data_IF_235549080223
#
_entry.id   IF_235549080223
#
_cell.length_a   1.000
_cell.length_b   1.000
_cell.length_c   1.000
_cell.angle_alpha   90.00
_cell.angle_beta   90.00
_cell.angle_gamma   90.00
#
_symmetry.space_group_name_H-M   'P 1'
#
loop_
_entity.id
_entity.type
_entity.pdbx_description
1 polymer ?
#
# COMPACT_ATOMS: atom_id res chain seq x y z
N UNK A 1 0.42 1.24 1.17
CA UNK A 1 -0.69 0.23 1.44
C UNK A 1 -0.43 -0.48 2.90
N UNK A 2 -1.64 0.06 3.25
CA UNK A 2 -2.13 -0.44 4.51
C UNK A 2 -1.71 -2.00 5.02
N UNK A 3 -0.65 -2.61 5.31
CA UNK A 3 -0.94 -4.19 5.65
C UNK A 3 -0.10 -4.16 7.55
N UNK A 4 -1.07 -5.21 7.82
CA UNK A 4 -0.84 -5.39 9.00
C UNK A 4 0.81 -6.15 9.53
N UNK A 5 1.51 -5.47 9.69
CA UNK A 5 2.94 -5.99 9.50
C UNK A 5 3.53 -5.81 11.55
N UNK A 6 4.20 -6.95 11.91
CA UNK A 6 4.81 -6.97 13.16
C UNK A 6 6.07 -5.69 13.32
N UNK A 7 5.75 -4.62 13.83
CA UNK A 7 7.22 -3.87 13.98
C UNK A 7 8.01 -4.17 15.30
N UNK A 8 9.36 -5.00 14.87
CA UNK A 8 10.05 -4.85 15.99
C UNK A 8 11.23 -3.72 16.48
N UNK A 9 12.10 -4.41 16.97
CA UNK A 9 12.91 -3.47 17.28
C UNK A 9 13.79 -2.80 16.28
N UNK A 10 14.34 -3.40 15.49
CA UNK A 10 14.76 -3.09 14.01
C UNK A 10 13.62 -2.27 12.71
N UNK A 11 12.25 -2.36 13.10
CA UNK A 11 11.56 -1.94 12.05
C UNK A 11 10.64 -2.99 11.30
N UNK A 12 10.10 -2.78 10.54
CA UNK A 12 9.09 -3.80 9.88
C UNK A 12 9.88 -5.18 9.98
N UNK A 13 9.13 -6.18 10.56
CA UNK A 13 9.81 -7.37 10.86
C UNK A 13 9.12 -8.31 10.06
N UNK A 14 7.88 -8.32 9.82
CA UNK A 14 7.06 -9.26 9.04
C UNK A 14 5.59 -8.54 8.79
N UNK A 15 5.08 -8.98 7.12
CA UNK A 15 3.87 -8.81 7.04
C UNK A 15 3.29 -9.69 6.93
N UNK A 16 1.94 -9.46 7.60
CA UNK A 16 0.69 -10.87 7.57
C UNK A 16 0.18 -10.60 7.03
N UNK A 17 0.37 -11.45 5.95
CA UNK A 17 -1.08 -11.61 4.73
C UNK A 17 -2.21 -12.41 5.62
N UNK A 18 -3.23 -11.70 5.29
CA UNK A 18 -4.76 -12.28 6.12
C UNK A 18 -5.47 -12.58 4.52
N UNK A 19 -5.93 -13.71 4.46
CA UNK A 19 -6.99 -13.88 3.75
C UNK A 19 -7.77 -12.99 3.66
N UNK A 20 -8.16 -11.96 2.49
CA UNK A 20 -9.09 -11.18 2.21
C UNK A 20 -9.97 -11.60 1.71
N UNK A 21 -10.98 -11.46 2.16
CA UNK A 21 -12.63 -11.82 1.45
C UNK A 21 -13.12 -11.29 -0.03
N UNK A 22 -13.83 -11.93 -0.55
CA UNK A 22 -14.23 -11.06 -2.25
C UNK A 22 -14.40 -9.56 -2.21
N UNK A 23 -15.31 -9.47 -1.15
CA UNK A 23 -15.70 -7.84 -1.24
C UNK A 23 -14.38 -6.85 -0.44
N UNK A 24 -13.61 -7.22 0.28
CA UNK A 24 -12.90 -6.44 1.17
C UNK A 24 -11.39 -6.99 0.10
N UNK A 25 -11.06 -7.54 -0.83
CA UNK A 25 -10.27 -7.22 -1.59
C UNK A 25 -10.79 -6.61 -2.89
N UNK A 26 -11.95 -5.86 -3.23
CA UNK A 26 -12.41 -5.20 -3.93
C UNK A 26 -12.66 -3.77 -3.62
N UNK A 27 -12.09 -3.55 -1.73
CA UNK A 27 -12.31 -2.57 -1.30
C UNK A 27 -10.83 -2.14 -1.24
N UNK A 28 -9.95 -2.71 -0.97
CA UNK A 28 -8.43 -3.04 -0.64
C UNK A 28 -7.68 -2.62 -2.46
N UNK A 29 -8.20 -2.98 -3.67
CA UNK A 29 -8.26 -3.03 -4.92
C UNK A 29 -8.33 -1.43 -5.69
N UNK A 30 -9.82 -0.73 -4.65
CA UNK A 30 -9.89 0.50 -4.99
C UNK A 30 -9.01 1.66 -4.49
N UNK A 31 -8.79 0.98 -3.30
CA UNK A 31 -7.68 1.96 -2.63
C UNK A 31 -6.54 2.05 -2.75
N UNK A 32 -6.21 1.00 -3.58
CA UNK A 32 -4.56 0.53 -4.12
C UNK A 32 -4.77 1.46 -5.67
N UNK A 33 -5.64 1.27 -6.13
CA UNK A 33 -5.60 2.35 -7.41
C UNK A 33 -5.58 4.04 -6.94
N UNK A 34 -6.11 4.69 -5.95
CA UNK A 34 -6.13 5.70 -5.40
C UNK A 34 -4.47 5.94 -5.06
N UNK A 35 -4.25 5.21 -4.25
CA UNK A 35 -2.62 5.37 -3.70
C UNK A 35 -1.59 5.46 -5.19
N UNK A 36 -2.27 4.54 -6.36
CA UNK A 36 -1.47 4.46 -7.49
C UNK A 36 -1.33 5.70 -8.21
N UNK A 37 -2.53 6.46 -8.79
CA UNK A 37 -2.80 7.81 -9.20
C UNK A 37 -2.31 8.76 -8.50
N UNK A 38 -2.10 8.61 -7.26
CA UNK A 38 -1.28 9.79 -6.42
C UNK A 38 0.11 9.46 -6.64
N UNK A 39 1.22 8.87 -6.65
CA UNK A 39 2.10 7.89 -6.95
C UNK A 39 2.25 8.62 -8.63
N UNK A 40 1.64 8.17 -9.41
CA UNK A 40 1.45 8.76 -10.76
C UNK A 40 1.94 9.98 -10.82
N UNK A 41 0.38 11.21 -10.82
CA UNK A 41 1.00 12.25 -10.34
C UNK A 41 2.07 13.05 -9.32
N UNK A 42 2.40 12.28 -8.81
CA UNK A 42 3.82 12.96 -7.99
C UNK A 42 5.09 12.53 -8.78
N UNK A 43 4.66 11.28 -9.32
CA UNK A 43 6.12 11.17 -10.53
C UNK A 43 5.93 12.26 -11.66
N UNK A 44 5.36 12.50 -11.87
CA UNK A 44 5.04 13.33 -13.08
C UNK A 44 5.34 15.25 -12.71
N UNK A 45 4.79 15.34 -11.19
CA UNK A 45 5.37 16.52 -11.10
C UNK A 45 6.33 16.87 -9.92
N UNK A 46 6.81 15.48 -9.15
CA UNK A 46 8.20 15.52 -9.34
C UNK A 46 9.21 14.55 -9.75
N UNK A 47 10.12 14.70 -10.78
CA UNK A 47 11.11 13.84 -11.31
C UNK A 47 12.44 13.72 -10.49
N UNK A 48 12.41 14.36 -9.65
CA UNK A 48 13.14 13.56 -8.03
C UNK A 48 13.00 12.61 -7.56
N UNK A 49 11.67 12.33 -7.62
CA UNK A 49 11.23 11.66 -6.16
C UNK A 49 10.86 10.04 -6.78
N UNK A 50 10.66 9.80 -8.05
CA UNK A 50 10.61 8.61 -8.60
C UNK A 50 12.37 7.51 -8.71
#
# INVERSE_FOLDING_TARGET
VGVPCVLGAGGMEKVIEIELDGDEKQLMNESISHVKDLVETVKTTFPDLA
#
